data_IF_868288782700
#
_entry.id   IF_868288782700
#
_cell.length_a   1.000
_cell.length_b   1.000
_cell.length_c   1.000
_cell.angle_alpha   90.00
_cell.angle_beta   90.00
_cell.angle_gamma   90.00
#
_symmetry.space_group_name_H-M   'P 1'
#
loop_
_entity.id
_entity.type
_entity.pdbx_description
1 polymer ?
#
# COMPACT_ATOMS: atom_id res chain seq x y z
N UNK A 1 60.41 -40.73 21.91
CA UNK A 1 59.58 -40.14 23.40
C UNK A 1 58.98 -39.06 22.41
N UNK A 2 58.31 -39.06 21.19
CA UNK A 2 57.21 -38.65 21.12
C UNK A 2 56.51 -38.13 22.05
N UNK A 3 55.81 -37.32 22.46
CA UNK A 3 54.44 -36.43 22.66
C UNK A 3 54.29 -35.21 21.97
N UNK A 4 53.25 -34.99 21.38
CA UNK A 4 52.53 -34.01 20.04
C UNK A 4 51.28 -33.80 21.02
N UNK A 5 52.01 -32.38 21.51
CA UNK A 5 50.82 -31.54 21.81
C UNK A 5 49.92 -30.98 20.55
N UNK A 6 49.10 -31.45 19.92
CA UNK A 6 47.92 -30.82 19.05
C UNK A 6 47.27 -29.82 19.71
N UNK A 7 47.56 -29.04 19.37
CA UNK A 7 46.35 -27.83 20.66
C UNK A 7 44.60 -28.00 19.87
N UNK A 8 44.33 -28.41 19.96
CA UNK A 8 42.61 -27.95 19.35
C UNK A 8 42.01 -26.82 19.06
N UNK A 9 42.23 -26.14 18.46
CA UNK A 9 41.47 -25.05 18.08
C UNK A 9 40.31 -24.92 17.41
N UNK A 10 39.00 -25.39 18.49
CA UNK A 10 37.56 -25.31 18.85
C UNK A 10 37.27 -23.97 17.94
N UNK A 11 37.23 -24.10 16.53
CA UNK A 11 36.20 -22.95 16.04
C UNK A 11 34.98 -23.07 16.06
N UNK A 12 34.28 -22.27 17.16
CA UNK A 12 32.80 -21.99 17.74
C UNK A 12 32.56 -21.13 16.13
N UNK A 13 32.05 -21.68 15.50
CA UNK A 13 31.39 -20.97 14.45
C UNK A 13 29.84 -20.60 15.18
N UNK A 14 29.94 -19.47 15.59
CA UNK A 14 29.03 -18.71 15.95
C UNK A 14 28.17 -18.41 14.81
N UNK A 15 27.07 -19.34 14.59
CA UNK A 15 26.01 -18.95 13.64
C UNK A 15 25.40 -17.72 13.90
N UNK A 16 25.95 -16.73 14.11
CA UNK A 16 25.11 -15.45 14.30
C UNK A 16 24.04 -15.33 12.84
N UNK A 17 23.16 -16.20 13.28
CA UNK A 17 21.35 -15.26 12.18
C UNK A 17 21.55 -14.10 12.03
N UNK A 18 21.58 -13.71 11.07
CA UNK A 18 21.56 -12.49 10.90
C UNK A 18 20.23 -12.15 11.24
N UNK A 19 20.39 -10.97 12.17
CA UNK A 19 18.78 -10.80 12.81
C UNK A 19 18.56 -9.73 11.62
N UNK A 20 17.52 -9.28 10.83
CA UNK A 20 17.03 -8.61 9.81
C UNK A 20 16.47 -7.77 11.43
N UNK A 21 17.54 -6.33 11.16
CA UNK A 21 16.86 -5.02 11.23
C UNK A 21 15.57 -4.63 10.54
N UNK A 22 14.86 -4.67 11.39
CA UNK A 22 12.96 -4.46 11.12
C UNK A 22 12.59 -3.21 11.22
N UNK A 23 12.45 -2.43 10.23
CA UNK A 23 12.52 -0.82 10.08
C UNK A 23 10.68 -0.87 9.51
N UNK A 24 10.62 0.29 11.37
CA UNK A 24 8.98 0.57 10.90
C UNK A 24 9.13 2.10 9.85
N UNK A 25 8.14 2.11 9.37
CA UNK A 25 7.79 3.05 8.41
C UNK A 25 6.34 3.36 7.61
N UNK A 26 6.54 3.67 6.78
CA UNK A 26 5.28 3.70 4.79
C UNK A 26 6.13 2.51 4.20
N UNK A 27 4.95 1.70 4.01
CA UNK A 27 5.44 0.67 2.65
C UNK A 27 4.67 0.98 1.49
N UNK A 28 4.86 0.70 0.24
CA UNK A 28 4.41 1.33 -1.00
C UNK A 28 4.67 -0.07 -1.54
N UNK A 29 3.58 -0.76 -2.55
CA UNK A 29 3.85 -1.25 -3.86
C UNK A 29 4.49 -0.87 -5.02
N UNK A 30 5.34 -1.68 -5.98
CA UNK A 30 6.12 -1.15 -6.75
C UNK A 30 5.00 0.06 -7.76
N UNK A 31 4.08 -0.28 -7.71
CA UNK A 31 3.02 0.55 -8.56
C UNK A 31 2.43 1.74 -8.10
N UNK A 32 3.27 2.05 -6.96
CA UNK A 32 2.41 3.26 -5.96
C UNK A 32 0.57 3.41 -5.66
N UNK A 33 0.14 1.90 -5.90
CA UNK A 33 -0.97 2.11 -5.78
C UNK A 33 -1.75 1.84 -4.42
N UNK A 34 -0.65 1.35 -3.76
CA UNK A 34 -1.26 0.89 -2.24
C UNK A 34 -0.19 1.17 -1.21
N UNK A 35 -0.45 1.91 -0.18
CA UNK A 35 0.00 2.47 1.14
C UNK A 35 -0.10 2.32 1.84
N UNK A 36 1.02 1.61 3.16
CA UNK A 36 0.53 1.29 4.16
C UNK A 36 1.56 1.65 5.51
N UNK A 37 1.32 1.78 6.61
CA UNK A 37 2.16 1.88 7.72
C UNK A 37 2.47 1.01 8.34
N UNK A 38 3.61 0.42 8.95
CA UNK A 38 3.91 -0.73 9.24
C UNK A 38 5.60 -0.76 10.58
N UNK A 39 4.13 -0.63 12.27
CA UNK A 39 5.02 -0.62 13.06
C UNK A 39 5.22 -2.17 13.54
N UNK A 40 6.89 -2.59 13.96
CA UNK A 40 7.54 -3.23 14.05
C UNK A 40 8.12 -3.57 15.61
N UNK A 41 7.23 -4.42 16.74
CA UNK A 41 7.57 -4.94 17.56
C UNK A 41 7.79 -6.23 17.66
N UNK A 42 8.29 -6.25 19.39
CA UNK A 42 9.06 -7.36 19.31
C UNK A 42 8.80 -8.72 19.08
N UNK A 43 7.26 -8.43 19.16
CA UNK A 43 6.59 -10.44 18.89
C UNK A 43 5.71 -10.26 17.60
N UNK A 44 5.10 -8.74 17.84
CA UNK A 44 3.66 -8.00 16.72
C UNK A 44 3.94 -7.67 15.41
N UNK A 45 3.30 -6.97 14.63
CA UNK A 45 3.41 -6.28 13.66
C UNK A 45 1.82 -5.59 13.46
N UNK A 46 2.21 -3.91 13.80
CA UNK A 46 1.23 -3.58 13.59
C UNK A 46 0.47 -2.59 11.81
N UNK A 47 -0.10 -3.41 11.04
CA UNK A 47 -0.53 -2.53 10.25
C UNK A 47 -1.23 -1.56 9.85
N UNK A 48 -1.61 -0.35 9.66
CA UNK A 48 -2.45 0.69 9.54
C UNK A 48 -2.56 0.85 8.00
N UNK A 49 -3.64 0.60 7.57
CA UNK A 49 -4.01 1.14 6.41
C UNK A 49 -5.05 2.36 6.98
N UNK A 50 -4.82 3.13 5.09
CA UNK A 50 -6.03 4.40 5.84
C UNK A 50 -7.64 4.22 6.89
N UNK A 51 -8.04 3.21 6.43
CA UNK A 51 -9.76 2.40 6.78
C UNK A 51 -9.71 1.27 7.96
N UNK A 52 -8.45 0.79 8.20
CA UNK A 52 -7.97 0.01 9.00
C UNK A 52 -6.50 -0.35 9.61
N UNK A 53 -6.91 -1.12 10.98
CA UNK A 53 -5.28 -1.14 11.98
C UNK A 53 -5.10 -2.40 12.19
N UNK A 54 -4.92 -3.33 11.83
CA UNK A 54 -4.10 -5.03 12.12
C UNK A 54 -3.34 -5.32 12.62
N UNK A 55 -3.04 -5.95 13.80
CA UNK A 55 -2.32 -6.60 14.76
C UNK A 55 -2.23 -7.77 14.13
N UNK A 56 -0.70 -7.88 13.40
CA UNK A 56 -0.18 -9.16 13.06
C UNK A 56 0.81 -10.04 14.30
N UNK A 57 0.55 -11.01 14.67
CA UNK A 57 1.09 -12.34 15.58
C UNK A 57 2.68 -12.61 14.80
N UNK A 58 3.66 -12.75 14.79
CA UNK A 58 4.62 -13.40 15.15
C UNK A 58 4.24 -15.50 15.04
N UNK A 59 4.28 -15.66 13.65
CA UNK A 59 4.20 -17.24 13.73
C UNK A 59 5.76 -18.45 12.88
N UNK A 60 6.31 -17.34 11.99
CA UNK A 60 8.20 -17.99 12.01
C UNK A 60 8.92 -17.21 11.92
N UNK A 61 10.05 -17.39 11.88
CA UNK A 61 10.91 -16.36 12.40
C UNK A 61 10.80 -15.02 11.02
N UNK A 62 10.12 -14.96 10.29
CA UNK A 62 10.20 -13.95 9.50
C UNK A 62 8.61 -13.53 9.05
N UNK A 63 7.45 -14.43 9.17
CA UNK A 63 6.09 -14.54 8.75
C UNK A 63 5.15 -13.89 10.32
N UNK A 64 4.68 -12.88 9.76
CA UNK A 64 3.47 -12.40 11.25
C UNK A 64 2.12 -12.80 10.30
N UNK A 65 1.03 -13.22 11.02
CA UNK A 65 -0.23 -13.57 10.36
C UNK A 65 -1.40 -12.43 11.29
N UNK A 66 -2.29 -12.21 10.54
CA UNK A 66 -3.57 -11.84 11.09
C UNK A 66 -4.85 -12.94 10.37
N UNK A 67 -5.94 -12.73 11.59
CA UNK A 67 -6.89 -13.78 10.52
C UNK A 67 -7.70 -12.47 10.73
N UNK A 68 -8.55 -12.51 10.08
CA UNK A 68 -10.08 -11.02 9.88
C UNK A 68 -11.25 -11.78 10.08
N UNK A 69 -11.63 -11.05 11.42
CA UNK A 69 -12.76 -11.53 12.18
C UNK A 69 -13.83 -12.10 11.38
N UNK A 70 -14.28 -11.18 10.35
CA UNK A 70 -15.54 -10.86 9.78
C UNK A 70 -15.59 -12.20 8.27
N UNK A 71 -14.87 -12.61 7.48
CA UNK A 71 -14.38 -13.58 6.39
C UNK A 71 -13.37 -14.37 6.95
N UNK A 72 -13.07 -14.38 8.26
CA UNK A 72 -11.86 -15.56 8.85
C UNK A 72 -10.91 -15.86 7.60
N UNK A 73 -10.20 -14.99 6.91
CA UNK A 73 -9.12 -14.85 6.13
C UNK A 73 -7.80 -14.63 6.62
N UNK A 74 -7.14 -15.93 6.67
CA UNK A 74 -5.54 -15.50 6.88
C UNK A 74 -4.82 -14.82 6.05
N UNK A 75 -4.54 -13.68 6.90
CA UNK A 75 -3.07 -12.96 5.69
C UNK A 75 -2.24 -12.63 6.16
N UNK A 76 -1.12 -13.18 5.70
CA UNK A 76 0.18 -13.06 6.18
C UNK A 76 1.27 -12.26 5.61
N UNK A 77 2.06 -11.93 6.56
CA UNK A 77 3.37 -10.46 5.53
C UNK A 77 4.35 -11.44 6.39
N UNK A 78 5.53 -11.74 5.21
CA UNK A 78 6.61 -11.64 5.33
C UNK A 78 8.09 -11.09 5.30
N UNK A 79 8.63 -10.98 6.52
CA UNK A 79 9.91 -9.91 6.04
C UNK A 79 10.73 -10.35 5.37
N UNK A 80 11.07 -9.85 3.92
CA UNK A 80 12.30 -10.67 3.16
C UNK A 80 13.43 -9.88 3.63
N UNK A 81 13.40 -8.09 4.02
CA UNK A 81 15.18 -7.90 3.97
C UNK A 81 14.19 -6.38 5.09
N UNK A 82 14.95 -5.71 5.48
CA UNK A 82 15.26 -4.51 6.30
C UNK A 82 13.90 -3.70 6.03
N UNK A 83 13.80 -3.44 4.37
CA UNK A 83 13.39 -2.65 4.00
C UNK A 83 11.50 -3.21 3.01
N UNK A 84 11.99 -4.11 2.54
CA UNK A 84 10.93 -4.85 2.06
C UNK A 84 10.09 -6.21 2.83
N UNK A 85 8.99 -6.22 2.49
CA UNK A 85 7.71 -7.24 3.38
C UNK A 85 7.37 -7.68 1.76
N UNK A 86 6.55 -8.98 1.45
CA UNK A 86 5.60 -9.66 1.34
C UNK A 86 4.53 -9.98 1.83
N UNK A 87 3.16 -9.20 1.25
CA UNK A 87 2.00 -9.48 1.87
C UNK A 87 1.50 -10.90 1.15
N UNK A 88 0.61 -12.09 1.80
CA UNK A 88 -0.06 -13.20 1.09
C UNK A 88 -0.76 -13.70 1.80
N UNK A 89 -1.95 -14.70 1.40
CA UNK A 89 -2.63 -15.22 1.72
C UNK A 89 -2.54 -16.85 1.61
N UNK A 90 -1.89 -17.72 2.44
CA UNK A 90 -1.45 -18.80 2.18
C UNK A 90 -2.26 -20.36 1.38
N UNK A 91 -3.53 -19.80 1.54
CA UNK A 91 -4.75 -20.98 0.73
C UNK A 91 -4.81 -20.53 -0.56
N UNK A 92 -4.44 -19.40 -0.89
CA UNK A 92 -4.73 -18.59 -2.70
C UNK A 92 -3.16 -18.91 -3.08
N UNK A 93 -3.71 -19.23 -4.17
CA UNK A 93 -2.44 -19.16 -5.29
C UNK A 93 -1.73 -17.64 -6.09
N UNK A 94 -0.46 -17.24 -5.77
CA UNK A 94 -0.23 -15.98 -7.06
C UNK A 94 -0.75 -15.48 -6.21
N UNK A 95 -0.98 -14.93 -4.38
CA UNK A 95 -1.53 -14.03 -3.46
C UNK A 95 -0.05 -12.61 -3.11
N UNK A 96 0.75 -13.13 -3.62
CA UNK A 96 2.14 -12.39 -3.25
C UNK A 96 2.28 -11.33 -3.43
N UNK A 97 1.85 -9.96 -2.91
CA UNK A 97 2.31 -8.79 -2.99
C UNK A 97 3.66 -8.38 -2.47
N UNK A 98 4.81 -7.48 -3.28
CA UNK A 98 5.77 -6.80 -2.61
C UNK A 98 5.26 -5.36 -2.15
N UNK A 99 6.15 -5.26 -1.07
CA UNK A 99 5.98 -3.62 -0.35
C UNK A 99 7.29 -3.53 -0.27
N UNK A 100 7.62 -1.81 -0.21
CA UNK A 100 8.96 -1.57 -0.09
C UNK A 100 8.81 -0.01 0.84
N UNK A 101 9.83 -0.04 1.49
CA UNK A 101 10.14 0.67 2.71
C UNK A 101 10.25 2.14 1.59
N UNK A 102 9.41 3.33 2.12
CA UNK A 102 9.42 4.36 1.61
C UNK A 102 10.53 5.52 2.21
N UNK A 103 11.17 6.77 1.68
CA UNK A 103 11.26 7.60 2.53
C UNK A 103 10.82 8.58 2.77
N UNK A 104 9.33 8.14 3.14
CA UNK A 104 8.05 9.67 3.29
C UNK A 104 7.86 9.03 5.07
N UNK A 105 7.92 9.92 5.54
CA UNK A 105 7.39 10.21 6.90
C UNK A 105 5.86 10.08 7.40
N UNK A 106 5.27 9.69 6.04
CA UNK A 106 3.67 10.09 6.21
C UNK A 106 2.94 8.32 6.53
N UNK A 107 2.51 9.15 7.63
CA UNK A 107 1.33 8.00 8.25
C UNK A 107 0.37 7.93 6.90
N UNK A 108 -0.35 6.89 7.01
CA UNK A 108 -1.67 6.60 6.16
C UNK A 108 -2.35 6.95 6.46
N UNK A 109 -3.20 7.95 5.83
CA UNK A 109 -4.37 9.52 6.59
C UNK A 109 -5.26 8.88 6.83
N UNK A 110 -5.94 8.44 7.78
CA UNK A 110 -7.89 8.11 7.71
C UNK A 110 -8.40 8.92 7.57
N UNK A 111 -7.93 10.91 7.70
CA UNK A 111 -8.81 11.97 7.24
C UNK A 111 -8.81 12.03 5.95
N UNK A 112 -7.30 11.78 4.82
CA UNK A 112 -7.46 11.70 3.45
C UNK A 112 -8.43 11.04 2.99
N UNK A 113 -8.04 9.27 3.66
CA UNK A 113 -9.27 8.21 3.10
C UNK A 113 -11.13 8.97 3.30
N UNK A 114 -11.09 9.24 4.72
CA UNK A 114 -12.75 9.38 5.07
C UNK A 114 -13.12 10.90 3.73
N UNK A 115 -12.66 11.76 4.04
CA UNK A 115 -12.79 12.89 2.67
C UNK A 115 -13.05 12.62 1.41
N UNK A 116 -12.27 11.54 0.57
CA UNK A 116 -11.88 11.58 -0.51
C UNK A 116 -12.56 10.30 -0.87
N UNK A 117 -12.73 8.97 0.17
CA UNK A 117 -13.81 7.79 -0.44
C UNK A 117 -15.22 8.47 -0.11
N UNK A 118 -15.61 9.40 0.49
CA UNK A 118 -17.16 9.89 0.85
C UNK A 118 -17.01 10.55 -0.57
N UNK A 119 -16.35 11.24 -1.08
CA UNK A 119 -16.09 12.19 -2.45
C UNK A 119 -16.33 11.03 -3.27
N UNK A 120 -15.60 9.82 -3.36
CA UNK A 120 -15.62 8.97 -4.57
C UNK A 120 -17.25 8.53 -4.49
N UNK A 121 -18.06 8.16 -3.50
CA UNK A 121 -19.36 7.77 -2.91
C UNK A 121 -20.20 8.53 -3.54
N UNK A 122 -19.96 10.12 -3.46
CA UNK A 122 -21.05 10.70 -4.42
C UNK A 122 -20.90 10.54 -6.02
N UNK A 123 -19.72 10.61 -6.18
CA UNK A 123 -19.87 10.41 -7.72
C UNK A 123 -20.09 9.24 -8.44
N UNK A 124 -19.79 8.00 -7.86
CA UNK A 124 -20.86 6.62 -8.21
C UNK A 124 -22.06 7.31 -7.55
N UNK A 125 -22.68 7.55 -7.16
CA UNK A 125 -24.33 8.03 -6.90
C UNK A 125 -24.52 8.88 -7.94
N UNK A 126 -23.68 9.51 -8.43
CA UNK A 126 -23.82 10.49 -9.44
C UNK A 126 -24.04 9.66 -10.88
N UNK A 127 -23.02 8.67 -10.95
CA UNK A 127 -23.25 7.59 -12.08
C UNK A 127 -24.97 7.40 -12.54
N UNK A 128 -25.24 6.63 -11.33
CA UNK A 128 -27.00 5.78 -10.93
C UNK A 128 -27.44 7.17 -11.30
N UNK A 129 -27.83 8.29 -10.93
CA UNK A 129 -28.61 9.19 -11.59
C UNK A 129 -28.40 10.16 -12.89
N UNK A 130 -27.43 10.62 -13.09
CA UNK A 130 -27.27 11.02 -14.36
C UNK A 130 -26.64 10.00 -15.43
N UNK A 131 -27.39 9.01 -16.37
CA UNK A 131 -27.01 8.09 -16.99
C UNK A 131 -26.44 8.90 -18.49
N UNK A 132 -26.40 9.93 -18.64
CA UNK A 132 -25.85 10.68 -19.89
C UNK A 132 -24.25 10.52 -19.45
N UNK A 133 -23.64 11.25 -18.23
CA UNK A 133 -22.62 11.02 -18.09
C UNK A 133 -22.24 10.11 -16.88
N UNK A 134 -22.85 9.00 -17.32
CA UNK A 134 -22.57 7.88 -16.10
C UNK A 134 -20.83 7.69 -16.61
N UNK A 135 -20.18 7.25 -17.70
CA UNK A 135 -18.64 7.18 -17.44
C UNK A 135 -17.78 8.42 -17.47
N UNK A 136 -18.22 9.80 -17.25
CA UNK A 136 -17.61 10.98 -16.69
C UNK A 136 -17.74 10.33 -15.08
N UNK A 137 -18.44 10.47 -14.50
CA UNK A 137 -18.58 10.39 -13.14
C UNK A 137 -18.12 8.97 -12.20
N UNK A 138 -17.93 7.86 -13.52
CA UNK A 138 -17.32 6.71 -13.42
C UNK A 138 -15.64 7.21 -13.04
N UNK A 139 -15.35 7.90 -14.16
CA UNK A 139 -13.54 9.27 -14.08
C UNK A 139 -13.33 9.56 -12.46
N UNK A 140 -14.20 10.26 -12.48
CA UNK A 140 -14.33 11.31 -11.41
C UNK A 140 -14.41 10.65 -9.94
N UNK A 141 -15.43 9.25 -9.75
CA UNK A 141 -15.50 8.18 -8.45
C UNK A 141 -13.95 7.77 -8.96
N UNK A 142 -12.87 7.29 -9.78
CA UNK A 142 -11.96 6.48 -9.92
C UNK A 142 -11.35 7.51 -9.35
N UNK A 143 -10.97 8.61 -9.63
CA UNK A 143 -9.83 10.15 -9.47
C UNK A 143 -9.66 10.04 -7.67
N UNK A 144 -10.95 9.88 -7.07
CA UNK A 144 -11.36 10.25 -6.01
C UNK A 144 -10.81 9.50 -4.83
N UNK A 145 -11.52 7.97 -5.48
CA UNK A 145 -11.26 6.96 -4.71
C UNK A 145 -9.36 6.51 -5.00
N UNK A 146 -8.92 7.19 -5.72
CA UNK A 146 -7.26 7.06 -5.87
C UNK A 146 -6.75 7.75 -4.90
N UNK A 147 -6.99 8.90 -4.77
CA UNK A 147 -6.70 10.38 -3.72
C UNK A 147 -7.12 9.73 -2.54
N UNK A 148 -7.93 8.62 -2.08
CA UNK A 148 -8.28 8.45 -0.84
C UNK A 148 -7.25 6.98 -0.40
N UNK A 149 -6.53 6.46 -1.47
CA UNK A 149 -5.88 5.29 -1.03
C UNK A 149 -4.24 5.59 -1.34
N UNK A 150 -3.90 6.38 -2.28
CA UNK A 150 -2.77 6.56 -2.45
C UNK A 150 -1.63 7.70 -1.99
N UNK A 151 0.05 7.76 -2.48
CA UNK A 151 0.33 8.32 -2.33
C UNK A 151 0.28 9.91 -2.82
N UNK A 152 0.78 11.11 -2.62
CA UNK A 152 0.39 11.97 -3.56
C UNK A 152 1.30 11.81 -4.82
N UNK A 153 2.44 11.29 -5.17
CA UNK A 153 2.53 10.81 -6.35
C UNK A 153 2.04 9.63 -7.43
N UNK A 154 1.84 8.62 -7.14
CA UNK A 154 1.18 7.95 -7.54
C UNK A 154 -0.42 8.35 -7.97
N UNK A 155 -1.08 8.96 -7.15
CA UNK A 155 -2.24 9.93 -7.02
C UNK A 155 -2.35 10.75 -8.80
N UNK A 156 -0.91 11.42 -8.57
CA UNK A 156 -0.66 12.15 -9.68
C UNK A 156 -0.91 11.87 -10.98
N UNK A 157 0.11 10.55 -11.18
CA UNK A 157 0.31 9.74 -12.50
C UNK A 157 -1.07 9.20 -12.77
N UNK A 158 -1.89 8.94 -11.77
CA UNK A 158 -3.37 8.14 -11.82
C UNK A 158 -4.32 8.97 -12.51
N UNK A 159 -4.13 10.25 -11.79
CA UNK A 159 -5.62 11.24 -12.12
C UNK A 159 -4.95 11.82 -13.77
N UNK A 160 -3.69 12.58 -13.92
CA UNK A 160 -3.59 12.14 -15.51
C UNK A 160 -3.89 11.50 -16.19
N UNK A 161 -3.74 10.58 -15.72
CA UNK A 161 -4.36 9.19 -17.17
C UNK A 161 -5.86 9.29 -16.90
N UNK A 162 -6.53 9.55 -16.13
CA UNK A 162 -7.90 9.96 -15.87
C UNK A 162 -8.55 11.20 -16.65
N UNK A 163 -7.65 12.35 -16.41
CA UNK A 163 -7.78 13.62 -16.98
C UNK A 163 -7.63 13.58 -18.55
N UNK A 164 -6.62 12.70 -18.93
CA UNK A 164 -6.74 12.23 -20.32
C UNK A 164 -8.28 11.96 -20.97
N UNK A 165 -8.11 10.85 -20.22
CA UNK A 165 -9.37 10.33 -20.71
C UNK A 165 -10.71 10.80 -20.36
N UNK A 166 -11.20 11.55 -19.35
CA UNK A 166 -12.03 12.60 -19.26
C UNK A 166 -12.05 13.82 -20.63
N UNK A 167 -10.93 14.22 -20.69
CA UNK A 167 -10.68 15.07 -22.08
C UNK A 167 -11.29 14.44 -23.71
N UNK A 168 -11.39 12.81 -23.64
CA UNK A 168 -12.18 12.41 -24.84
C UNK A 168 -13.25 12.30 -25.10
N UNK A 169 -13.88 12.52 -23.96
CA UNK A 169 -15.64 12.60 -23.54
C UNK A 169 -15.98 13.35 -23.39
N UNK A 170 -15.72 14.64 -22.98
CA UNK A 170 -16.44 15.98 -22.52
C UNK A 170 -15.73 16.48 -23.69
N UNK A 171 -17.12 17.86 -23.89
CA UNK A 171 -17.26 19.33 -25.08
C UNK A 171 -15.98 20.27 -24.48
N UNK A 172 -16.43 20.26 -22.98
CA UNK A 172 -15.46 21.37 -22.47
C UNK A 172 -14.42 21.07 -21.78
N UNK A 173 -13.42 21.37 -22.70
CA UNK A 173 -11.79 20.98 -21.88
C UNK A 173 -11.01 21.96 -21.43
N UNK A 174 -11.79 23.45 -21.22
CA UNK A 174 -11.61 24.06 -20.50
C UNK A 174 -11.48 23.95 -18.90
N UNK A 175 -12.48 23.51 -18.19
CA UNK A 175 -12.67 23.39 -16.51
C UNK A 175 -12.60 21.48 -16.61
N UNK A 176 -12.16 21.25 -15.49
CA UNK A 176 -12.33 20.06 -15.05
C UNK A 176 -13.64 19.48 -14.37
N UNK A 177 -14.29 18.79 -14.75
CA UNK A 177 -15.75 18.69 -14.58
C UNK A 177 -16.04 17.98 -12.87
N UNK A 178 -15.12 18.04 -12.08
CA UNK A 178 -14.75 16.71 -10.66
C UNK A 178 -13.39 17.62 -10.57
N UNK A 179 -12.88 19.11 -10.15
CA UNK A 179 -11.50 19.70 -9.74
C UNK A 179 -11.67 19.06 -8.19
N UNK A 180 -12.63 18.70 -7.57
CA UNK A 180 -12.66 18.40 -6.07
C UNK A 180 -12.15 16.55 -6.43
N UNK A 181 -12.12 16.34 -7.15
CA UNK A 181 -11.18 14.55 -7.43
C UNK A 181 -9.83 14.61 -7.54
N UNK A 182 -9.84 15.81 -9.36
CA UNK A 182 -8.43 15.97 -9.89
C UNK A 182 -8.51 17.64 -9.93
N UNK A 183 -7.33 17.79 -9.16
CA UNK A 183 -6.83 19.22 -9.01
C UNK A 183 -6.80 20.02 -10.39
N UNK A 184 -7.05 21.32 -10.49
CA UNK A 184 -6.62 21.66 -11.50
C UNK A 184 -5.69 21.90 -12.13
N UNK A 185 -4.25 22.14 -11.23
CA UNK A 185 -2.58 21.69 -11.81
C UNK A 185 -2.62 19.85 -12.43
N UNK A 186 -3.52 19.35 -12.22
CA UNK A 186 -3.54 17.84 -12.81
C UNK A 186 -4.04 18.20 -14.18
N UNK A 187 -4.93 18.50 -14.20
CA UNK A 187 -6.13 18.67 -15.24
C UNK A 187 -5.44 19.72 -15.82
N UNK A 188 -4.95 20.53 -15.47
CA UNK A 188 -4.34 21.74 -17.06
C UNK A 188 -2.83 20.76 -17.52
N UNK A 189 -2.32 20.31 -16.75
CA UNK A 189 -1.07 19.32 -17.25
C UNK A 189 -1.23 18.42 -17.97
N UNK A 190 -2.40 17.77 -17.69
CA UNK A 190 -2.65 16.54 -18.61
C UNK A 190 -3.02 17.20 -20.10
N UNK A 191 -1.89 16.29 -20.66
CA UNK A 191 -1.89 16.71 -22.37
C UNK A 191 -2.07 15.44 -23.26
#
# INVERSE_FOLDING_TARGET
MRALIFGLLICISAFAKAQINLTSGQYITDDGYYTVTINFGETSLTLIEPNLTSIYKKVAPNIYSYVHARNNVDYRIEVKDAATIQTFKPSVNNSRYTLKLTNSSDVASSAQFKKYYALAEQYKAKMQTDKKDAQLWSFCAAAAMAKSTMNDEGFIDYATKIALSIKQIIINKTKCPCEDAIPPDVWNNAK
#
